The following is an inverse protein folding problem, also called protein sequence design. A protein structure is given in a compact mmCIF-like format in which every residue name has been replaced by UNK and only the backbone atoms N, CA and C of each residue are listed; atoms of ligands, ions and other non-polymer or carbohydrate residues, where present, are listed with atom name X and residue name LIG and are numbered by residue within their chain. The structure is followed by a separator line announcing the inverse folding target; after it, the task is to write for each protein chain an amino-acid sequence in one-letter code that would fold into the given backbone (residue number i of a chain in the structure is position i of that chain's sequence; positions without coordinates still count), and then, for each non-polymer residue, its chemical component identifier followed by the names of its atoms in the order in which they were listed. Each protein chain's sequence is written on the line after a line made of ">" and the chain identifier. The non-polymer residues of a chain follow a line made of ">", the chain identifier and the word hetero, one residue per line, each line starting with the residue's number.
data_IF_126532912839
#
_entry.id   IF_126532912839
#
_cell.length_a   1.000
_cell.length_b   1.000
_cell.length_c   1.000
_cell.angle_alpha   90.00
_cell.angle_beta   90.00
_cell.angle_gamma   90.00
#
_symmetry.space_group_name_H-M   'P 1'
#
loop_
_entity.id
_entity.type
_entity.pdbx_description
1 polymer ?
#
# COMPACT_ATOMS: atom_id res chain seq x y z
N UNK A 1 -1.94 1.88 17.74
CA UNK A 1 -3.13 3.16 17.71
C UNK A 1 -3.39 3.62 18.36
N UNK A 2 -3.79 5.61 18.51
CA UNK A 2 -4.62 6.11 19.60
C UNK A 2 -5.96 5.99 19.89
N UNK A 3 -6.34 6.40 18.36
CA UNK A 3 -8.08 6.21 18.53
C UNK A 3 -8.59 5.30 17.25
N UNK A 4 -9.33 4.52 17.23
CA UNK A 4 -10.33 3.90 16.50
C UNK A 4 -11.83 4.12 16.57
N UNK A 5 -12.23 4.31 15.11
CA UNK A 5 -13.80 4.00 14.71
C UNK A 5 -13.90 2.86 14.21
N UNK A 6 -14.19 1.74 14.34
CA UNK A 6 -14.49 0.79 13.90
C UNK A 6 -15.83 0.20 14.05
N UNK A 7 -16.44 -0.33 12.66
CA UNK A 7 -18.15 -0.61 12.57
C UNK A 7 -19.19 0.96 13.30
N UNK A 8 -18.42 2.25 12.74
CA UNK A 8 -19.05 3.16 12.97
C UNK A 8 -20.22 3.89 12.09
N UNK A 9 -20.56 5.14 12.19
CA UNK A 9 -21.83 5.66 11.39
C UNK A 9 -22.19 6.97 11.57
N UNK A 10 -22.01 7.81 10.78
CA UNK A 10 -21.89 8.86 11.04
C UNK A 10 -21.17 9.96 12.04
N UNK A 11 -19.94 9.68 12.09
CA UNK A 11 -19.11 10.12 13.08
C UNK A 11 -18.28 11.67 12.81
N UNK A 12 -18.20 12.58 13.63
CA UNK A 12 -17.66 13.60 12.99
C UNK A 12 -16.69 13.70 14.30
N UNK A 13 -15.19 14.25 13.89
CA UNK A 13 -14.11 14.75 14.27
C UNK A 13 -13.59 16.29 14.35
N UNK A 14 -13.12 16.96 15.47
CA UNK A 14 -12.98 18.86 14.81
C UNK A 14 -12.37 18.67 15.94
N UNK A 15 -10.71 19.12 15.68
CA UNK A 15 -9.96 19.99 16.39
C UNK A 15 -8.99 19.33 17.45
N UNK A 16 -9.26 17.80 16.63
CA UNK A 16 -8.16 16.64 17.67
C UNK A 16 -6.96 17.03 17.82
N UNK A 17 -6.31 16.52 18.64
CA UNK A 17 -4.87 17.05 18.92
C UNK A 17 -3.96 15.56 19.50
N UNK A 18 -3.55 14.97 18.43
CA UNK A 18 -2.56 13.36 19.18
C UNK A 18 -0.87 13.74 18.61
N UNK A 19 -0.51 12.82 19.75
CA UNK A 19 1.16 12.92 20.18
C UNK A 19 1.59 11.90 20.83
N UNK A 20 2.78 11.38 19.92
CA UNK A 20 3.30 10.36 20.49
C UNK A 20 4.85 10.71 20.04
N UNK A 21 5.81 10.14 20.44
CA UNK A 21 7.45 9.81 19.77
C UNK A 21 7.33 9.35 18.54
N UNK A 22 8.49 10.04 17.92
CA UNK A 22 8.48 9.22 16.42
C UNK A 22 8.68 7.77 16.05
N UNK A 23 9.69 7.38 17.21
CA UNK A 23 9.91 6.26 17.07
C UNK A 23 8.88 5.47 17.93
N UNK A 24 7.97 5.69 18.60
CA UNK A 24 7.16 4.83 19.18
C UNK A 24 6.22 3.95 17.89
N UNK A 25 6.55 2.73 17.90
CA UNK A 25 5.70 1.61 16.91
C UNK A 25 4.48 1.74 16.90
N UNK A 26 3.41 1.68 16.28
CA UNK A 26 2.06 1.25 15.94
C UNK A 26 1.60 2.02 16.84
N UNK A 27 2.00 3.55 17.01
CA UNK A 27 1.49 4.61 17.31
C UNK A 27 0.18 5.32 16.05
N UNK A 28 0.01 4.40 15.30
CA UNK A 28 -1.22 5.33 14.89
C UNK A 28 -2.03 6.74 14.97
N UNK A 29 -2.65 7.47 14.63
CA UNK A 29 -3.25 8.57 15.33
C UNK A 29 -5.06 8.41 15.26
N UNK A 30 -5.57 8.22 13.59
CA UNK A 30 -6.81 8.21 13.94
C UNK A 30 -6.79 6.73 12.68
N UNK A 31 -7.78 5.85 13.25
CA UNK A 31 -7.60 4.01 12.25
C UNK A 31 -9.00 4.16 11.98
N UNK A 32 -9.52 4.02 10.90
CA UNK A 32 -11.23 4.01 10.51
C UNK A 32 -11.14 2.76 9.81
N UNK A 33 -12.01 2.20 10.25
CA UNK A 33 -11.86 0.71 9.88
C UNK A 33 -13.62 0.18 9.38
N UNK A 34 -14.18 -0.41 8.73
CA UNK A 34 -15.47 -0.59 8.48
C UNK A 34 -16.99 0.27 9.51
N UNK A 35 -16.00 1.57 9.05
CA UNK A 35 -17.11 2.96 9.08
C UNK A 35 -17.25 3.79 7.59
N UNK A 36 -18.47 4.17 8.28
CA UNK A 36 -19.38 4.94 6.76
C UNK A 36 -19.79 6.46 7.04
N UNK A 37 -19.59 7.45 6.27
CA UNK A 37 -20.01 9.14 6.56
C UNK A 37 -19.21 9.33 7.77
N UNK A 38 -17.80 9.15 8.01
CA UNK A 38 -16.72 10.00 8.68
C UNK A 38 -16.43 11.37 7.92
N UNK A 39 -16.46 12.14 8.79
CA UNK A 39 -15.74 14.00 8.77
C UNK A 39 -14.51 14.08 9.92
N UNK A 40 -13.37 14.30 9.23
CA UNK A 40 -12.34 14.45 10.30
C UNK A 40 -12.44 16.13 9.76
N UNK A 41 -11.95 17.11 10.69
CA UNK A 41 -11.91 18.51 10.29
C UNK A 41 -10.89 19.17 11.50
N UNK A 42 -9.88 19.92 10.57
CA UNK A 42 -8.92 20.69 11.52
C UNK A 42 -7.99 19.79 12.84
N UNK A 43 -7.43 18.78 12.56
CA UNK A 43 -6.90 17.71 13.60
C UNK A 43 -5.50 18.04 13.35
N UNK A 44 -4.85 17.99 13.88
CA UNK A 44 -3.33 18.12 13.81
C UNK A 44 -2.54 16.47 14.58
N UNK A 45 -2.11 16.10 13.89
CA UNK A 45 -1.47 14.67 14.84
C UNK A 45 -0.01 14.25 14.51
N UNK A 46 0.96 14.13 15.37
CA UNK A 46 1.93 13.40 15.65
C UNK A 46 2.35 12.26 15.96
N UNK A 47 2.66 11.35 15.25
CA UNK A 47 2.99 9.62 15.86
C UNK A 47 4.09 9.04 15.45
N UNK A 48 4.56 7.67 16.19
CA UNK A 48 5.54 6.92 15.26
C UNK A 48 5.02 6.21 14.11
N UNK A 49 3.82 6.13 13.66
CA UNK A 49 3.09 5.51 12.61
C UNK A 49 2.07 6.41 11.81
N UNK A 50 1.11 6.03 10.92
CA UNK A 50 0.13 6.61 9.99
C UNK A 50 -0.53 7.59 10.90
N UNK A 51 -0.70 8.55 10.48
CA UNK A 51 -1.36 9.92 10.93
C UNK A 51 -3.11 9.59 10.76
N UNK A 52 -3.48 8.87 9.37
CA UNK A 52 -4.42 8.94 10.02
C UNK A 52 -4.57 7.08 9.03
N UNK A 53 -4.84 5.90 9.63
CA UNK A 53 -5.39 4.74 8.62
C UNK A 53 -6.46 4.95 8.15
N UNK A 54 -6.79 4.19 7.15
CA UNK A 54 -8.12 3.97 6.40
C UNK A 54 -7.90 2.28 5.80
N UNK A 55 -9.17 1.44 6.53
CA UNK A 55 -9.03 0.17 6.29
C UNK A 55 -10.39 -0.24 5.56
N UNK A 56 -10.37 -1.09 5.34
CA UNK A 56 -11.89 -2.06 4.45
C UNK A 56 -13.02 -1.89 5.48
N UNK A 57 -13.31 -2.08 5.02
CA UNK A 57 -15.59 -1.97 4.89
C UNK A 57 -15.34 -0.29 5.07
N UNK A 58 -15.19 0.60 4.95
CA UNK A 58 -14.65 1.84 5.11
C UNK A 58 -15.33 2.76 3.65
N UNK A 59 -16.43 3.76 3.96
CA UNK A 59 -16.69 4.73 2.68
C UNK A 59 -17.28 6.20 3.14
N UNK A 60 -16.92 7.04 2.35
CA UNK A 60 -17.40 7.98 2.89
C UNK A 60 -16.81 8.90 3.69
N UNK A 61 -15.72 8.54 3.50
CA UNK A 61 -14.51 9.41 4.51
C UNK A 61 -13.69 10.75 4.16
N UNK A 62 -14.06 11.56 4.59
CA UNK A 62 -13.54 13.31 4.36
C UNK A 62 -12.84 13.58 5.23
N UNK A 63 -11.71 13.99 5.00
CA UNK A 63 -10.66 15.02 5.99
C UNK A 63 -10.36 16.32 5.68
N UNK A 64 -10.79 16.77 6.48
CA UNK A 64 -10.27 19.00 5.75
C UNK A 64 -9.41 18.92 6.82
N UNK A 65 -8.86 19.83 6.50
CA UNK A 65 -7.43 21.16 7.32
C UNK A 65 -6.66 19.87 8.49
N UNK A 66 -6.02 18.88 7.69
CA UNK A 66 -5.50 17.71 8.60
C UNK A 66 -3.96 18.17 8.38
N UNK A 67 -3.19 18.49 10.14
CA UNK A 67 -1.67 18.66 10.00
C UNK A 67 -1.54 17.39 10.36
N UNK A 68 0.01 16.59 9.70
CA UNK A 68 0.42 15.38 10.03
C UNK A 68 1.54 15.55 9.93
N UNK A 69 2.51 14.84 11.47
CA UNK A 69 4.01 14.89 11.45
C UNK A 69 4.43 15.29 12.62
N UNK A 70 5.24 14.55 12.89
CA UNK A 70 6.18 13.12 12.02
C UNK A 70 5.57 11.69 12.34
N UNK A 71 5.85 10.71 11.81
CA UNK A 71 4.63 9.76 11.53
C UNK A 71 5.01 9.27 9.98
N UNK A 72 3.91 8.23 9.68
CA UNK A 72 3.90 7.60 8.74
C UNK A 72 2.95 8.29 7.07
N UNK A 73 2.62 9.42 7.54
CA UNK A 73 1.53 10.31 6.73
C UNK A 73 0.07 9.28 6.89
N UNK A 74 -1.02 9.83 5.47
CA UNK A 74 -1.74 9.19 5.56
C UNK A 74 -2.12 8.52 4.95
N UNK A 75 -2.33 7.40 4.89
CA UNK A 75 -2.65 5.37 4.32
C UNK A 75 -3.98 5.40 4.15
N UNK A 76 -4.00 4.42 3.18
CA UNK A 76 -5.42 3.86 3.12
C UNK A 76 -4.78 2.21 2.72
N UNK A 77 -5.01 1.30 3.89
CA UNK A 77 -4.73 0.04 3.77
C UNK A 77 -3.77 -0.07 5.52
N UNK A 78 -3.37 -1.20 5.55
CA UNK A 78 -3.46 -2.59 4.61
C UNK A 78 -4.59 -2.88 4.37
N UNK A 79 -4.53 -2.90 2.87
CA UNK A 79 -5.65 -3.97 2.44
C UNK A 79 -5.55 -5.30 1.67
N UNK A 80 -6.39 -6.39 2.30
CA UNK A 80 -6.57 -7.45 1.36
C UNK A 80 -5.66 -8.27 2.06
N UNK A 81 -5.11 -8.23 3.65
CA UNK A 81 -4.20 -8.90 4.47
C UNK A 81 -4.72 -10.31 4.31
N UNK A 82 -3.93 -11.27 4.37
CA UNK A 82 -4.17 -13.07 4.52
C UNK A 82 -5.24 -13.49 3.43
N UNK A 83 -5.12 -12.82 2.43
CA UNK A 83 -5.96 -13.27 1.14
C UNK A 83 -7.26 -13.02 1.25
N UNK A 84 -7.83 -11.47 1.88
CA UNK A 84 -8.75 -11.14 2.28
C UNK A 84 -9.71 -10.69 1.13
N UNK A 85 -11.05 -10.20 0.96
CA UNK A 85 -11.35 -9.59 -0.05
C UNK A 85 -11.18 -8.20 1.16
N UNK A 86 -10.77 -6.94 0.60
CA UNK A 86 -11.52 -5.47 1.17
C UNK A 86 -11.80 -4.51 -0.21
N UNK A 87 -12.56 -3.77 0.75
CA UNK A 87 -12.95 -2.97 0.23
C UNK A 87 -13.30 -1.17 0.79
N UNK A 88 -12.97 -0.26 -0.34
CA UNK A 88 -12.38 1.08 0.11
C UNK A 88 -13.16 2.37 -0.57
N UNK A 89 -13.90 3.07 -0.56
CA UNK A 89 -14.61 4.01 -2.20
C UNK A 89 -15.22 5.19 -0.91
N UNK A 90 -15.09 6.02 -2.20
CA UNK A 90 -15.35 7.71 -1.77
C UNK A 90 -14.16 8.28 -1.23
N UNK A 91 -13.15 8.26 -0.88
CA UNK A 91 -12.13 9.19 0.27
C UNK A 91 -12.01 10.50 -0.20
N UNK A 92 -11.82 11.43 0.40
CA UNK A 92 -11.28 12.36 0.00
C UNK A 92 -10.59 13.19 1.36
N UNK A 93 -9.57 13.43 0.79
CA UNK A 93 -8.67 14.31 1.79
C UNK A 93 -8.33 15.92 1.25
N UNK A 94 -8.55 16.99 1.67
CA UNK A 94 -8.90 18.46 1.11
C UNK A 94 -7.97 18.90 2.20
N UNK A 95 -6.84 19.80 1.48
CA UNK A 95 -6.49 20.83 2.27
C UNK A 95 -5.34 20.06 4.01
N UNK A 96 -4.58 18.82 3.37
CA UNK A 96 -3.39 18.51 4.37
C UNK A 96 -2.17 19.05 4.16
N UNK A 97 -1.34 19.20 5.21
CA UNK A 97 -0.10 19.52 5.80
C UNK A 97 0.51 18.58 6.21
N UNK A 98 1.64 17.88 5.60
CA UNK A 98 2.21 17.04 6.26
C UNK A 98 3.76 17.26 6.11
N UNK A 99 4.64 17.37 7.26
CA UNK A 99 6.01 17.63 7.27
C UNK A 99 7.03 16.26 8.40
N UNK A 100 7.60 16.36 7.59
CA UNK A 100 8.50 15.39 8.05
C UNK A 100 8.00 13.26 8.28
N UNK A 101 7.12 13.71 7.57
CA UNK A 101 6.68 11.98 7.56
C UNK A 101 7.44 10.95 6.38
N UNK A 102 7.47 9.37 7.06
CA UNK A 102 8.15 8.69 5.91
C UNK A 102 7.33 8.32 4.98
N UNK A 103 6.05 8.60 4.72
CA UNK A 103 5.15 8.78 3.63
C UNK A 103 4.51 10.25 3.50
N UNK A 104 3.38 10.46 2.19
CA UNK A 104 2.41 11.37 2.23
C UNK A 104 1.33 11.39 2.02
N UNK A 105 0.76 10.35 1.54
CA UNK A 105 -0.18 10.14 0.63
C UNK A 105 -0.04 8.49 -0.14
N UNK A 106 -0.68 7.57 0.96
CA UNK A 106 -0.18 5.70 1.04
C UNK A 106 -1.49 5.14 0.75
N UNK A 107 -1.35 4.75 -0.53
CA UNK A 107 -2.26 3.23 -0.56
C UNK A 107 -1.47 1.75 -0.30
N UNK A 108 -1.82 1.03 0.11
CA UNK A 108 -1.10 -0.05 0.99
C UNK A 108 -2.16 -1.38 0.72
N UNK A 109 -1.84 -2.85 -0.74
CA UNK A 109 -2.43 -3.48 -0.76
C UNK A 109 -1.74 -4.64 -0.83
N UNK A 110 -1.83 -5.90 0.34
CA UNK A 110 -1.48 -6.73 0.34
C UNK A 110 -1.83 -7.87 -1.40
N UNK A 111 -0.37 -8.59 -1.27
CA UNK A 111 -0.37 -9.73 -2.40
C UNK A 111 -1.58 -10.79 -2.10
N UNK A 112 -2.47 -10.99 -3.57
CA UNK A 112 -3.44 -11.69 -2.69
C UNK A 112 -4.34 -11.77 -2.21
N UNK A 113 -4.94 -9.85 -2.12
CA UNK A 113 -5.80 -9.28 -1.62
C UNK A 113 -6.95 -9.91 -2.67
N UNK A 114 -7.80 -9.08 -2.48
CA UNK A 114 -9.08 -9.31 -3.54
C UNK A 114 -10.03 -8.20 -3.13
N UNK A 115 -11.12 -7.79 -3.92
CA UNK A 115 -11.96 -6.44 -3.72
C UNK A 115 -11.40 -5.55 -4.67
N UNK A 116 -11.65 -3.90 -3.86
CA UNK A 116 -11.36 -2.91 -4.67
C UNK A 116 -11.28 -1.60 -3.63
N UNK A 117 -10.46 -0.52 -4.25
CA UNK A 117 -10.15 0.43 -3.91
C UNK A 117 -10.56 1.82 -4.61
N UNK A 118 -11.57 2.29 -4.56
CA UNK A 118 -12.22 3.32 -5.66
C UNK A 118 -12.65 4.40 -5.28
N UNK A 119 -12.37 5.54 -6.10
CA UNK A 119 -12.73 7.00 -6.02
C UNK A 119 -11.92 7.60 -4.93
N UNK A 120 -11.08 7.91 -4.89
CA UNK A 120 -10.06 8.22 -3.73
C UNK A 120 -9.47 9.71 -4.19
N UNK A 121 -9.58 10.83 -4.00
CA UNK A 121 -9.45 12.39 -3.97
C UNK A 121 -8.27 12.68 -2.94
N UNK A 122 -7.34 13.18 -3.41
CA UNK A 122 -6.11 13.79 -2.32
C UNK A 122 -6.26 15.20 -3.00
N UNK A 123 -6.43 16.30 -1.86
CA UNK A 123 -7.06 17.92 -3.11
C UNK A 123 -6.02 18.23 -2.08
N UNK A 124 -5.36 19.47 -2.58
CA UNK A 124 -4.90 20.94 -1.92
C UNK A 124 -3.85 20.71 -1.09
N UNK A 125 -2.84 19.78 -1.03
CA UNK A 125 -1.64 19.27 -0.51
C UNK A 125 -0.36 19.80 -0.40
N UNK A 126 0.25 19.83 1.13
CA UNK A 126 1.64 20.67 1.63
C UNK A 126 2.17 19.43 1.94
N UNK A 127 3.40 19.29 1.15
CA UNK A 127 4.48 18.93 2.23
C UNK A 127 5.63 19.24 2.28
N UNK A 128 6.70 18.79 3.07
CA UNK A 128 7.92 19.17 3.75
C UNK A 128 8.62 18.70 4.35
N UNK A 129 9.87 18.22 3.76
CA UNK A 129 10.53 16.98 3.94
C UNK A 129 9.57 15.57 4.43
N UNK A 130 9.01 15.28 3.44
CA UNK A 130 8.09 13.93 3.24
C UNK A 130 9.21 13.13 2.14
N UNK A 131 9.57 11.82 3.20
CA UNK A 131 10.44 10.96 2.23
C UNK A 131 10.17 10.00 1.30
N UNK A 132 8.71 9.54 1.07
CA UNK A 132 7.82 9.47 0.17
C UNK A 132 6.20 9.96 -0.27
N UNK A 133 6.63 11.12 -1.10
CA UNK A 133 5.48 11.67 -1.19
C UNK A 133 4.16 10.89 -1.12
N UNK A 134 4.23 10.51 -2.29
CA UNK A 134 3.07 9.84 -3.07
C UNK A 134 3.23 8.43 -3.60
N UNK A 135 2.62 7.46 -2.52
CA UNK A 135 2.77 6.03 -2.81
C UNK A 135 1.55 5.05 -2.99
N UNK A 136 1.48 4.39 -4.31
CA UNK A 136 0.82 3.20 -4.24
C UNK A 136 1.85 1.82 -4.02
N UNK A 137 1.20 1.35 -3.39
CA UNK A 137 2.40 -0.39 -3.24
C UNK A 137 1.08 -1.78 -2.90
N UNK A 138 1.13 -2.59 -3.98
CA UNK A 138 0.59 -3.62 -4.29
C UNK A 138 1.13 -4.64 -4.25
N UNK A 139 2.42 -4.38 -3.60
CA UNK A 139 3.62 -5.35 -3.36
C UNK A 139 3.30 -5.65 -2.08
N UNK A 140 3.07 -4.91 -0.91
CA UNK A 140 2.98 -4.88 0.28
C UNK A 140 3.03 -6.54 1.43
N UNK A 141 4.00 -6.20 2.00
CA UNK A 141 4.62 -7.12 2.60
C UNK A 141 5.01 -6.99 3.87
N UNK A 142 4.69 -7.88 5.16
CA UNK A 142 5.01 -7.15 6.23
C UNK A 142 6.60 -7.69 7.07
N UNK A 143 7.22 -7.68 6.06
CA UNK A 143 8.84 -8.02 6.37
C UNK A 143 9.60 -6.95 6.07
N UNK A 144 10.65 -6.84 6.55
CA UNK A 144 11.66 -5.33 7.16
C UNK A 144 12.59 -5.27 5.52
N UNK A 145 12.63 -6.04 4.40
CA UNK A 145 12.83 -5.87 3.37
C UNK A 145 11.74 -6.58 2.14
N UNK A 146 11.92 -5.52 1.11
CA UNK A 146 10.98 -5.50 0.04
C UNK A 146 11.40 -6.88 -0.45
N UNK A 147 9.84 -7.65 -0.57
CA UNK A 147 10.17 -9.04 -1.03
C UNK A 147 10.81 -9.28 -2.46
N UNK A 148 12.20 -9.88 -2.33
CA UNK A 148 13.55 -9.91 -3.52
C UNK A 148 12.78 -10.77 -4.26
N UNK A 149 12.87 -10.76 -5.39
CA UNK A 149 12.79 -11.33 -6.50
C UNK A 149 12.85 -13.30 -6.73
N UNK A 150 12.53 -14.14 -6.23
CA UNK A 150 12.51 -15.04 -6.28
C UNK A 150 11.84 -16.15 -7.61
N UNK A 151 13.20 -16.53 -8.14
CA UNK A 151 13.13 -17.21 -9.32
C UNK A 151 12.04 -18.79 -8.36
N UNK A 152 11.13 -19.37 -8.49
CA UNK A 152 10.15 -20.66 -7.92
C UNK A 152 11.42 -21.81 -7.61
N UNK A 153 10.70 -23.04 -6.49
CA UNK A 153 11.30 -23.76 -6.42
C UNK A 153 11.52 -24.98 -6.69
N UNK A 154 12.36 -26.05 -7.39
CA UNK A 154 12.38 -27.49 -7.87
C UNK A 154 13.15 -28.04 -7.13
N UNK A 155 13.07 -29.47 -7.11
CA UNK A 155 13.44 -30.60 -6.67
C UNK A 155 13.50 -30.87 -4.90
N UNK A 156 12.45 -29.81 -4.20
CA UNK A 156 12.57 -29.60 -2.77
C UNK A 156 12.13 -31.06 -2.16
N UNK A 157 12.67 -32.16 -1.42
CA UNK A 157 12.65 -32.99 -0.92
C UNK A 157 12.51 -32.78 0.68
N UNK A 158 11.39 -32.81 1.44
CA UNK A 158 10.98 -32.49 2.60
C UNK A 158 11.12 -34.10 3.60
N UNK A 159 11.58 -34.58 4.10
CA UNK A 159 11.55 -35.55 4.70
C UNK A 159 11.61 -35.99 6.57
N UNK A 160 10.79 -36.94 7.33
CA UNK A 160 11.05 -36.75 8.27
C UNK A 160 11.00 -35.46 9.46
N UNK A 161 9.73 -34.63 8.97
CA UNK A 161 10.01 -33.78 9.50
C UNK A 161 8.62 -33.43 10.51
N UNK A 162 8.65 -33.15 11.92
CA UNK A 162 7.98 -32.93 13.00
C UNK A 162 7.85 -31.83 13.32
N UNK A 163 6.50 -30.83 13.36
CA UNK A 163 6.42 -29.50 13.28
C UNK A 163 5.23 -28.95 13.94
N UNK A 164 5.13 -27.99 15.25
CA UNK A 164 4.12 -27.51 15.94
C UNK A 164 4.83 -27.30 17.42
N UNK A 165 3.55 -26.61 18.09
CA UNK A 165 2.69 -25.42 17.34
C UNK A 165 3.47 -24.62 16.83
N UNK A 166 2.38 -23.87 15.84
CA UNK A 166 2.96 -22.78 15.16
C UNK A 166 1.97 -22.67 13.70
N UNK A 167 2.77 -22.06 12.71
CA UNK A 167 2.48 -21.61 11.56
C UNK A 167 2.09 -23.21 10.19
N UNK A 168 3.36 -24.44 10.97
CA UNK A 168 3.50 -25.64 10.03
C UNK A 168 4.64 -25.22 9.17
N UNK A 169 4.61 -26.10 7.97
CA UNK A 169 5.65 -26.39 7.22
C UNK A 169 5.19 -25.26 5.91
N UNK A 170 6.19 -24.11 5.48
CA UNK A 170 5.97 -23.48 3.99
C UNK A 170 7.02 -23.43 3.19
N UNK A 171 6.79 -25.02 1.78
CA UNK A 171 8.13 -25.06 1.22
C UNK A 171 7.82 -23.96 0.31
N UNK A 172 8.60 -23.66 -0.17
CA UNK A 172 8.52 -22.62 -1.66
C UNK A 172 8.37 -21.44 -1.47
N UNK A 173 8.52 -20.58 -2.35
CA UNK A 173 7.84 -19.35 -2.63
C UNK A 173 7.80 -19.14 -4.07
N UNK A 174 7.02 -19.15 -5.16
CA UNK A 174 6.76 -18.94 -6.24
C UNK A 174 6.58 -17.65 -6.85
N UNK A 175 7.38 -17.06 -7.47
CA UNK A 175 7.52 -15.91 -8.53
C UNK A 175 7.11 -14.82 -8.42
N UNK A 176 8.14 -13.59 -8.05
CA UNK A 176 7.71 -12.36 -7.88
C UNK A 176 6.91 -11.45 -9.34
N UNK A 177 6.69 -9.91 -9.06
CA UNK A 177 5.91 -9.67 -10.28
C UNK A 177 5.04 -10.27 -11.30
N UNK A 178 4.33 -11.09 -11.04
CA UNK A 178 3.97 -11.83 -11.77
C UNK A 178 4.69 -12.77 -12.64
N UNK A 179 5.78 -12.90 -12.60
CA UNK A 179 6.84 -14.05 -12.92
C UNK A 179 5.93 -15.44 -13.08
N UNK A 180 5.79 -16.33 -14.01
CA UNK A 180 5.45 -17.50 -14.04
C UNK A 180 6.28 -18.31 -13.38
N UNK A 181 6.29 -18.52 -11.87
CA UNK A 181 6.97 -19.85 -11.47
C UNK A 181 6.63 -21.12 -11.24
N UNK A 182 7.27 -22.56 -11.20
CA UNK A 182 6.78 -23.67 -11.05
C UNK A 182 7.44 -24.20 -9.57
N UNK A 183 6.46 -25.00 -9.23
CA UNK A 183 7.13 -25.19 -8.28
C UNK A 183 6.98 -27.13 -9.05
N UNK A 184 7.99 -27.89 -9.13
CA UNK A 184 7.82 -29.19 -9.36
C UNK A 184 8.66 -30.51 -8.76
N UNK A 185 8.42 -31.37 -8.75
CA UNK A 185 8.95 -32.37 -8.22
C UNK A 185 9.34 -32.12 -6.30
N UNK A 186 7.96 -31.99 -5.75
CA UNK A 186 7.89 -31.94 -4.26
C UNK A 186 7.46 -33.46 -3.71
N UNK A 187 8.18 -33.62 -2.60
CA UNK A 187 7.98 -34.86 -1.81
C UNK A 187 7.88 -34.58 -0.52
N UNK A 188 7.14 -34.62 -0.05
CA UNK A 188 6.58 -34.43 1.76
C UNK A 188 6.89 -36.12 2.08
N UNK A 189 7.50 -36.83 2.69
CA UNK A 189 7.34 -37.80 3.23
C UNK A 189 7.46 -37.95 4.90
N UNK A 190 6.70 -38.67 5.84
CA UNK A 190 6.52 -38.83 6.97
C UNK A 190 6.31 -37.50 8.38
N UNK A 191 5.87 -37.08 7.48
CA UNK A 191 5.23 -35.40 8.42
C UNK A 191 4.72 -35.49 9.48
N UNK A 192 4.49 -34.94 10.37
CA UNK A 192 3.68 -35.03 11.50
C UNK A 192 3.99 -33.74 12.44
N UNK A 193 2.76 -33.32 12.13
CA UNK A 193 1.78 -31.89 12.20
C UNK A 193 0.80 -31.75 13.28
N UNK A 194 1.09 -31.07 14.61
CA UNK A 194 0.63 -31.36 15.20
C UNK A 194 0.29 -29.65 16.02
N UNK A 195 -0.51 -29.20 16.38
CA UNK A 195 -1.31 -28.14 16.83
C UNK A 195 -0.80 -26.48 15.33
N UNK A 196 -0.23 -27.16 14.09
CA UNK A 196 -0.52 -26.08 12.93
C UNK A 196 -1.38 -25.39 12.73
N UNK A 197 -1.53 -23.85 12.49
CA UNK A 197 -2.87 -23.28 11.80
C UNK A 197 -2.83 -23.65 10.08
N UNK A 198 -1.40 -24.01 9.39
CA UNK A 198 -1.58 -24.21 8.07
C UNK A 198 -1.46 -25.38 7.72
N UNK A 199 -0.82 -26.50 8.45
CA UNK A 199 -0.19 -27.50 7.92
C UNK A 199 0.92 -27.63 6.91
N UNK A 200 0.98 -28.33 5.73
CA UNK A 200 1.71 -28.07 4.92
C UNK A 200 1.23 -27.18 3.90
N UNK A 201 2.18 -26.33 3.80
CA UNK A 201 1.66 -25.17 2.98
C UNK A 201 3.06 -24.83 1.77
N UNK A 202 2.72 -24.65 0.38
CA UNK A 202 3.37 -24.24 -0.77
C UNK A 202 2.65 -22.88 -0.89
N UNK A 203 3.52 -22.13 -0.83
CA UNK A 203 3.68 -20.45 -1.18
C UNK A 203 3.67 -20.27 -2.56
N UNK A 204 2.59 -19.86 -2.86
CA UNK A 204 2.80 -19.16 -4.31
C UNK A 204 2.27 -17.63 -4.32
N UNK A 205 3.20 -16.66 -4.81
CA UNK A 205 2.52 -15.26 -5.45
C UNK A 205 1.15 -15.22 -5.78
N UNK A 206 0.34 -14.52 -6.03
CA UNK A 206 -0.74 -14.44 -5.88
C UNK A 206 -1.36 -13.36 -7.36
N UNK A 207 -1.78 -13.89 -7.88
CA UNK A 207 -2.55 -13.19 -9.18
C UNK A 207 -3.62 -12.04 -8.74
N UNK A 208 -3.83 -12.49 -8.04
CA UNK A 208 -4.61 -11.46 -6.73
C UNK A 208 -4.59 -10.39 -6.50
N UNK A 209 -4.77 -8.68 -6.76
CA UNK A 209 -4.07 -8.08 -5.58
C UNK A 209 -5.79 -6.74 -5.51
N UNK A 210 -5.70 -6.21 -4.58
CA UNK A 210 -7.04 -5.14 -4.97
C UNK A 210 -7.01 -4.29 -5.52
N UNK A 211 -8.05 -4.34 -6.36
CA UNK A 211 -8.01 -3.39 -7.56
C UNK A 211 -8.37 -1.66 -7.04
N UNK A 212 -7.17 -1.12 -7.96
CA UNK A 212 -7.05 0.38 -7.19
C UNK A 212 -7.55 0.74 -8.71
N UNK A 213 -8.42 1.77 -8.10
CA UNK A 213 -9.41 2.60 -9.17
C UNK A 213 -9.89 4.17 -9.45
N UNK A 214 -9.72 4.81 -10.00
CA UNK A 214 -10.32 6.39 -9.96
C UNK A 214 -9.65 6.93 -8.83
N UNK A 215 -8.03 7.02 -8.93
CA UNK A 215 -7.61 7.84 -7.64
C UNK A 215 -6.96 8.69 -8.60
N UNK A 216 -6.95 10.53 -7.79
CA UNK A 216 -6.97 11.38 -8.52
C UNK A 216 -5.94 12.20 -7.20
N UNK A 217 -4.80 12.81 -7.69
CA UNK A 217 -4.00 13.47 -6.63
C UNK A 217 -4.07 15.05 -7.83
N UNK A 218 -4.32 15.76 -6.72
CA UNK A 218 -4.73 17.24 -7.54
C UNK A 218 -4.04 18.25 -6.70
N UNK A 219 -3.23 19.00 -7.35
CA UNK A 219 -2.51 20.66 -6.29
C UNK A 219 -2.20 19.91 -5.38
N UNK A 220 -1.01 19.12 -5.30
CA UNK A 220 -0.04 18.91 -4.32
C UNK A 220 1.74 19.44 -4.67
N UNK A 221 1.72 20.54 -3.80
CA UNK A 221 3.23 21.16 -3.50
C UNK A 221 4.07 20.62 -2.55
N UNK A 222 5.57 20.60 -2.79
CA UNK A 222 5.83 20.53 -1.48
C UNK A 222 7.56 20.05 -2.21
N UNK A 223 8.23 19.52 -1.01
CA UNK A 223 9.57 18.64 -0.54
C UNK A 223 9.53 17.29 -0.58
N UNK A 224 10.46 16.32 -1.21
CA UNK A 224 10.80 15.13 -0.75
C UNK A 224 11.89 15.06 -0.34
N UNK A 225 12.46 14.31 0.56
CA UNK A 225 13.44 13.39 1.62
C UNK A 225 14.42 12.56 0.46
N UNK A 226 13.27 11.96 0.35
CA UNK A 226 14.37 11.04 -1.22
C UNK A 226 14.08 11.44 -2.35
N UNK A 227 15.20 10.62 -3.36
CA UNK A 227 14.87 11.04 -5.02
C UNK A 227 13.26 10.42 -5.18
N UNK A 228 13.04 9.74 -5.31
CA UNK A 228 11.69 8.79 -5.46
C UNK A 228 10.68 9.65 -5.04
N UNK A 229 10.34 10.30 -5.32
CA UNK A 229 8.98 11.07 -5.00
C UNK A 229 7.43 10.88 -4.72
N UNK A 230 7.24 10.10 -6.23
CA UNK A 230 6.38 9.63 -6.86
C UNK A 230 6.18 8.04 -6.72
N UNK A 231 5.80 7.07 -6.31
CA UNK A 231 6.16 5.20 -6.65
C UNK A 231 4.39 4.89 -6.63
N UNK A 232 4.24 4.29 -7.99
CA UNK A 232 3.30 3.50 -8.37
C UNK A 232 3.89 2.18 -8.31
N UNK A 233 4.01 1.53 -7.80
CA UNK A 233 4.03 -0.36 -8.03
C UNK A 233 3.02 -0.96 -7.99
N UNK A 234 2.09 -1.06 -8.83
CA UNK A 234 0.63 -1.62 -9.54
C UNK A 234 1.12 -2.92 -9.22
N UNK A 235 0.55 -4.66 -9.34
CA UNK A 235 0.54 -5.89 -9.81
C UNK A 235 0.16 -5.56 -11.58
N UNK A 236 0.65 -6.05 -12.00
CA UNK A 236 0.16 -6.36 -13.60
C UNK A 236 -0.73 -7.43 -13.73
N UNK A 237 -1.42 -8.31 -13.10
CA UNK A 237 -2.27 -8.79 -13.20
C UNK A 237 -3.75 -8.11 -12.54
N UNK A 238 -3.52 -6.89 -11.50
CA UNK A 238 -4.87 -5.97 -11.15
C UNK A 238 -3.61 -4.92 -11.52
N UNK A 239 -3.36 -3.85 -12.58
CA UNK A 239 -2.97 -2.69 -12.54
C UNK A 239 -4.06 -1.72 -12.51
N UNK A 240 -3.01 -0.57 -11.76
CA UNK A 240 -4.24 0.40 -11.33
C UNK A 240 -4.46 1.18 -12.45
N UNK A 241 -6.15 1.47 -12.42
CA UNK A 241 -6.74 2.24 -13.31
C UNK A 241 -7.00 3.98 -12.85
N UNK A 242 -7.11 4.64 -14.09
CA UNK A 242 -7.77 5.86 -13.72
C UNK A 242 -7.18 6.42 -12.93
N UNK A 243 -5.98 6.51 -12.91
CA UNK A 243 -4.76 7.23 -12.24
C UNK A 243 -4.83 8.66 -12.55
N UNK A 244 -4.85 9.78 -11.72
CA UNK A 244 -5.54 11.06 -12.09
C UNK A 244 -3.72 12.12 -11.21
N UNK A 245 -2.75 12.37 -12.09
CA UNK A 245 -1.85 13.50 -11.23
C UNK A 245 -2.11 14.98 -11.99
N UNK A 246 -2.98 16.04 -10.99
CA UNK A 246 -3.10 16.89 -11.52
C UNK A 246 -2.43 18.17 -10.72
N UNK A 247 -1.61 18.87 -11.48
CA UNK A 247 -0.99 20.66 -10.74
C UNK A 247 -0.37 20.00 -9.46
N UNK A 248 0.81 19.12 -10.05
CA UNK A 248 1.81 18.44 -9.04
C UNK A 248 3.10 19.25 -9.17
N UNK A 249 3.35 19.51 -7.89
CA UNK A 249 4.86 20.54 -7.92
C UNK A 249 5.51 19.73 -6.89
N UNK A 250 6.55 18.77 -6.47
CA UNK A 250 7.23 18.06 -5.86
C UNK A 250 8.78 18.44 -6.32
N UNK A 251 9.56 18.88 -5.47
CA UNK A 251 11.07 19.15 -5.07
C UNK A 251 11.75 18.13 -4.41
N UNK A 252 12.99 17.83 -4.97
CA UNK A 252 13.60 16.99 -4.11
C UNK A 252 13.99 18.45 -2.50
N UNK A 253 14.27 17.77 -1.20
CA UNK A 253 15.07 18.21 -0.91
C UNK A 253 16.66 19.03 -1.27
N UNK A 254 17.62 19.85 -0.75
CA UNK A 254 19.00 20.22 -1.37
C UNK A 254 19.03 20.02 -2.48
N UNK A 255 20.20 19.37 -3.05
CA UNK A 255 20.98 19.24 -4.55
C UNK A 255 20.32 18.23 -5.34
N UNK A 256 18.98 17.60 -5.21
CA UNK A 256 18.85 16.41 -5.99
C UNK A 256 17.59 16.67 -6.56
N UNK A 257 16.98 15.81 -7.68
CA UNK A 257 15.97 16.04 -8.27
C UNK A 257 14.73 14.70 -7.73
N UNK A 258 13.79 15.74 -7.99
CA UNK A 258 12.73 14.44 -7.44
C UNK A 258 11.80 13.54 -8.51
N UNK A 259 12.30 12.08 -8.43
CA UNK A 259 11.96 11.50 -9.46
C UNK A 259 10.60 10.90 -9.16
N UNK A 260 9.80 9.81 -10.27
CA UNK A 260 8.80 9.55 -10.37
C UNK A 260 8.71 8.39 -10.58
N UNK A 261 8.75 7.03 -10.34
CA UNK A 261 8.80 5.75 -10.89
C UNK A 261 7.12 4.58 -11.15
N UNK A 262 6.56 4.11 -11.55
CA UNK A 262 5.18 4.01 -12.20
C UNK A 262 5.00 3.09 -12.70
N UNK A 263 4.87 1.63 -12.45
CA UNK A 263 4.79 0.21 -13.14
C UNK A 263 3.46 0.08 -12.71
N UNK A 264 2.92 -0.62 -14.40
CA UNK A 264 1.41 -1.44 -14.31
C UNK A 264 0.60 -0.52 -13.95
N UNK A 265 0.62 1.14 -13.63
CA UNK A 265 -0.40 2.18 -13.98
C UNK A 265 -1.01 3.21 -14.93
N UNK A 266 -2.46 2.82 -15.27
CA UNK A 266 -2.47 4.25 -16.31
C UNK A 266 -2.83 5.26 -15.92
N UNK A 267 -1.52 6.35 -15.89
CA UNK A 267 -1.94 7.90 -15.66
C UNK A 267 -2.16 8.80 -16.20
N UNK A 268 -2.97 9.52 -16.47
CA UNK A 268 -3.35 10.61 -16.64
C UNK A 268 -3.12 12.01 -16.14
N UNK A 269 -1.91 12.83 -16.84
CA UNK A 269 -1.33 14.21 -16.40
C UNK A 269 -2.10 15.10 -17.03
N UNK A 270 -2.54 16.06 -15.81
CA UNK A 270 -3.46 17.67 -16.51
C UNK A 270 -2.51 18.63 -15.41
N UNK A 271 -2.42 19.63 -16.35
CA UNK A 271 -1.97 20.98 -15.42
C UNK A 271 -0.35 20.46 -15.69
N UNK A 272 0.11 21.31 -14.62
CA UNK A 272 1.59 21.19 -14.34
C UNK A 272 1.90 20.08 -13.44
N UNK A 273 2.51 18.58 -13.63
CA UNK A 273 3.15 17.76 -12.85
C UNK A 273 4.63 18.06 -12.85
N UNK A 274 5.35 17.52 -12.34
CA UNK A 274 6.72 17.36 -11.40
C UNK A 274 6.95 16.70 -10.02
N UNK A 275 7.19 15.70 -10.26
CA UNK A 275 8.05 14.74 -10.97
C UNK A 275 7.21 14.10 -12.33
N UNK A 276 7.02 13.86 -12.73
CA UNK A 276 6.57 13.00 -14.13
C UNK A 276 6.93 11.43 -13.91
N UNK A 277 5.72 10.63 -14.19
CA UNK A 277 6.10 9.27 -14.60
C UNK A 277 6.27 9.29 -15.84
N UNK A 278 7.53 8.34 -16.29
CA UNK A 278 7.80 8.58 -17.66
C UNK A 278 6.88 7.67 -18.71
N UNK A 279 6.52 7.76 -19.57
CA UNK A 279 5.51 6.97 -20.35
C UNK A 279 5.17 5.60 -20.49
N UNK A 280 3.80 5.39 -19.96
CA UNK A 280 3.07 4.27 -19.79
C UNK A 280 3.94 3.24 -20.35
N UNK A 281 4.27 2.13 -19.43
CA UNK A 281 4.75 0.79 -19.50
C UNK A 281 3.52 0.13 -19.05
N UNK A 282 2.41 -0.47 -19.91
CA UNK A 282 1.96 -1.39 -19.46
C UNK A 282 2.88 -2.61 -20.29
N UNK A 283 4.02 -3.30 -19.49
CA UNK A 283 4.66 -4.22 -19.54
C UNK A 283 4.26 -5.41 -20.70
N UNK A 284 3.72 -5.35 -21.62
CA UNK A 284 3.64 -6.41 -23.24
C UNK A 284 5.01 -6.85 -22.87
N UNK A 285 5.46 -7.86 -22.03
CA UNK A 285 6.24 -8.55 -22.71
C UNK A 285 6.01 -9.71 -23.53
N UNK A 286 6.08 -9.64 -25.08
CA UNK A 286 5.33 -10.39 -25.63
C UNK A 286 5.65 -12.06 -25.44
N UNK A 287 4.23 -12.20 -25.23
CA UNK A 287 4.01 -13.88 -24.70
C UNK A 287 4.87 -14.85 -25.93
N UNK A 288 5.47 -16.13 -25.49
CA UNK A 288 6.42 -16.75 -26.24
C UNK A 288 5.25 -17.66 -26.55
N UNK A 289 5.01 -17.44 -27.62
CA UNK A 289 3.99 -18.44 -28.06
C UNK A 289 4.40 -20.24 -28.05
N UNK A 290 4.21 -20.84 -27.60
CA UNK A 290 4.20 -22.27 -27.70
C UNK A 290 3.73 -22.59 -28.60
N UNK A 291 4.45 -22.51 -29.71
CA UNK A 291 3.90 -23.47 -30.79
C UNK A 291 3.93 -25.69 -29.59
N UNK A 292 2.78 -26.07 -30.02
CA UNK A 292 3.23 -27.59 -29.64
C UNK A 292 4.18 -28.57 -30.25
#
# INVERSE_FOLDING_TARGET
>A
MQISFDHCENVQVSKLQVTAPEDSPNTDGIHITHTQNITLSDCTIGTGDDCISIETGSTNVQATGITCGPGHGISIGSLGDHNSEAYVSDITVDGAELTGTTNGLRIKTWQGGSGNATNINFKNIKMKNVKNPIIIDQQYCDQDEPCKEQTGSTNVQATGISCGPGHGISIGSLGDHNSEAYVSDITVDGAELTGTTNGLRIKTWQSSAVEIKDVTYQSITGTSANEEAIIFDCSKGHPCQGIVLQDIDISMEGDGEAKANCTNAEVTLKGKVKPQCSKNIIQDQPGYVAYI
#
